data_IF_917446901825
#
_entry.id   IF_917446901825
#
_cell.length_a   1.000
_cell.length_b   1.000
_cell.length_c   1.000
_cell.angle_alpha   90.00
_cell.angle_beta   90.00
_cell.angle_gamma   90.00
#
_symmetry.space_group_name_H-M   'P 1'
#
loop_
_entity.id
_entity.type
_entity.pdbx_description
1 polymer ?
#
# COMPACT_ATOMS: atom_id res chain seq x y z
N UNK A 1 -3.62 2.59 -3.46
CA UNK A 1 -3.99 3.79 -4.02
C UNK A 1 -2.44 4.93 -3.88
N UNK A 2 -1.82 4.63 -3.10
CA UNK A 2 -0.77 5.49 -3.29
C UNK A 2 -0.09 5.08 -4.82
N UNK A 3 0.05 4.37 -5.27
CA UNK A 3 0.99 4.03 -6.80
C UNK A 3 0.00 4.83 -7.89
N UNK A 4 -1.39 4.71 -7.51
CA UNK A 4 -2.25 5.29 -8.41
C UNK A 4 -2.39 7.18 -8.09
N UNK A 5 -2.41 7.35 -7.40
CA UNK A 5 -2.03 8.57 -6.79
C UNK A 5 -0.67 9.19 -7.37
N UNK A 6 0.78 8.68 -6.96
CA UNK A 6 1.57 9.11 -7.70
C UNK A 6 2.31 9.02 -9.09
N UNK A 7 1.38 8.28 -10.17
CA UNK A 7 1.66 7.71 -11.71
C UNK A 7 0.11 9.70 -11.70
N UNK A 8 -0.33 9.86 -11.03
CA UNK A 8 -0.89 11.04 -11.47
C UNK A 8 -0.36 12.18 -10.71
N UNK A 9 -0.07 12.12 -10.13
CA UNK A 9 0.90 13.36 -9.35
C UNK A 9 2.37 14.05 -9.66
N UNK A 10 3.27 12.70 -10.36
CA UNK A 10 4.05 12.93 -11.14
C UNK A 10 4.18 13.11 -12.66
N UNK A 11 2.55 13.10 -12.87
CA UNK A 11 2.71 12.81 -14.86
C UNK A 11 2.98 11.55 -15.17
N UNK A 12 2.92 10.86 -14.52
CA UNK A 12 3.73 9.20 -15.02
C UNK A 12 3.44 9.08 -16.17
N UNK A 13 3.47 7.93 -17.34
CA UNK A 13 3.11 7.56 -18.52
C UNK A 13 2.36 6.42 -18.30
N UNK A 14 2.61 5.66 -16.89
CA UNK A 14 2.21 4.43 -16.17
C UNK A 14 3.05 3.82 -14.59
N UNK A 15 2.19 2.62 -14.23
CA UNK A 15 2.47 2.57 -12.99
C UNK A 15 2.86 0.64 -12.66
N UNK A 16 3.34 0.38 -12.10
CA UNK A 16 3.61 -1.06 -11.97
C UNK A 16 3.88 -0.96 -10.62
N UNK A 17 2.68 -2.35 -9.64
CA UNK A 17 2.97 -2.49 -8.90
C UNK A 17 3.32 -4.11 -8.83
N UNK A 18 4.12 -4.87 -8.16
CA UNK A 18 4.99 -6.08 -7.81
C UNK A 18 3.85 -6.58 -6.23
N UNK A 19 2.80 -7.28 -6.67
CA UNK A 19 2.40 -7.80 -5.80
C UNK A 19 0.80 -8.83 -5.86
N UNK A 20 0.96 -10.14 -4.99
CA UNK A 20 -0.19 -10.76 -5.10
C UNK A 20 -1.33 -10.69 -4.02
N UNK A 21 -1.25 -9.33 -3.67
CA UNK A 21 -2.35 -9.24 -2.81
C UNK A 21 -2.64 -9.68 -1.62
N UNK A 22 -3.14 -10.30 -1.26
CA UNK A 22 -3.23 -11.33 -0.06
C UNK A 22 -3.50 -12.34 -0.12
N UNK A 23 -2.82 -13.16 -1.19
CA UNK A 23 -2.28 -14.57 -1.61
C UNK A 23 -0.74 -14.91 -0.53
N UNK A 24 -1.00 -15.84 -0.08
CA UNK A 24 0.49 -16.81 0.48
C UNK A 24 1.35 -16.38 -0.05
N UNK A 25 2.73 -16.47 0.62
CA UNK A 25 3.54 -15.72 0.25
C UNK A 25 4.55 -16.43 -1.05
N UNK A 26 4.15 -17.97 -1.78
CA UNK A 26 4.70 -18.49 -2.75
C UNK A 26 3.79 -17.74 -4.08
N UNK A 27 2.55 -17.16 -3.73
CA UNK A 27 2.20 -16.23 -4.81
C UNK A 27 2.96 -15.23 -5.29
N UNK A 28 3.43 -14.38 -6.77
CA UNK A 28 3.64 -13.27 -6.84
C UNK A 28 2.40 -12.74 -7.77
N UNK A 29 2.44 -11.58 -8.25
CA UNK A 29 1.68 -10.43 -9.02
C UNK A 29 2.27 -9.91 -9.72
N UNK A 30 1.63 -8.83 -10.67
CA UNK A 30 1.89 -8.07 -11.33
C UNK A 30 0.31 -6.73 -11.42
N UNK A 31 0.66 -5.79 -11.63
CA UNK A 31 -0.39 -5.08 -11.85
C UNK A 31 -0.29 -4.06 -12.33
N UNK A 32 -0.80 -3.34 -13.72
CA UNK A 32 -0.21 -2.10 -14.40
C UNK A 32 -1.49 -1.07 -14.06
N UNK A 33 -1.10 -0.10 -14.28
CA UNK A 33 -1.83 1.31 -14.17
C UNK A 33 -1.59 2.31 -15.44
N UNK A 34 -2.89 2.56 -15.84
CA UNK A 34 -2.66 3.61 -16.90
C UNK A 34 -1.70 4.97 -16.64
N UNK A 35 -1.81 6.11 -17.46
CA UNK A 35 -1.49 7.47 -16.96
C UNK A 35 -2.72 8.11 -16.04
N UNK A 36 -4.07 7.56 -16.14
CA UNK A 36 -4.89 8.19 -15.29
C UNK A 36 -4.78 7.75 -13.96
N UNK A 37 -3.92 6.71 -13.54
CA UNK A 37 -3.64 5.90 -12.20
C UNK A 37 -4.78 5.25 -12.01
N UNK A 38 -5.65 4.43 -13.60
CA UNK A 38 -6.37 3.71 -12.89
C UNK A 38 -5.70 2.01 -13.72
N UNK A 39 -6.05 0.98 -12.68
CA UNK A 39 -5.34 0.04 -13.25
C UNK A 39 -6.00 -0.22 -14.76
N UNK A 40 -4.85 -0.44 -15.58
CA UNK A 40 -5.93 -1.06 -17.03
C UNK A 40 -6.69 -2.16 -17.03
N UNK A 41 -7.32 -1.46 -18.73
CA UNK A 41 -8.51 -2.51 -19.15
C UNK A 41 -7.75 -3.71 -19.92
N UNK A 42 -8.62 -4.70 -19.82
CA UNK A 42 -8.52 -5.95 -20.25
C UNK A 42 -7.90 -6.25 -21.63
N UNK A 43 -8.56 -4.77 -22.48
CA UNK A 43 -7.87 -4.79 -23.66
C UNK A 43 -5.89 -4.72 -23.45
N UNK A 44 -5.98 -3.41 -22.90
CA UNK A 44 -4.53 -3.09 -23.13
C UNK A 44 -3.98 -4.01 -21.76
N UNK A 45 -4.27 -5.00 -21.05
CA UNK A 45 -3.54 -5.97 -20.47
C UNK A 45 -3.25 -6.91 -21.53
N UNK A 46 -3.95 -7.05 -22.27
CA UNK A 46 -4.12 -8.48 -23.85
C UNK A 46 -2.55 -7.98 -24.53
N UNK A 47 -2.46 -6.03 -24.41
CA UNK A 47 -1.78 -6.45 -25.27
C UNK A 47 -0.10 -5.76 -25.28
N UNK A 48 0.06 -5.55 -23.55
CA UNK A 48 1.11 -6.05 -23.10
C UNK A 48 1.47 -7.49 -22.74
N UNK A 49 0.35 -8.32 -22.82
CA UNK A 49 0.48 -9.82 -22.60
C UNK A 49 0.99 -10.21 -23.82
N UNK A 50 0.60 -9.68 -24.96
CA UNK A 50 1.22 -10.16 -26.32
C UNK A 50 2.96 -10.01 -26.35
N UNK A 51 3.08 -8.46 -25.92
CA UNK A 51 4.58 -8.23 -26.54
C UNK A 51 5.56 -8.29 -25.56
N UNK A 52 5.22 -9.37 -23.43
CA UNK A 52 5.62 -9.90 -22.74
C UNK A 52 5.81 -11.39 -23.69
N UNK A 53 5.01 -11.71 -24.29
CA UNK A 53 4.84 -13.26 -24.37
C UNK A 53 6.01 -13.57 -26.06
N UNK A 54 5.75 -12.54 -26.41
CA UNK A 54 6.64 -12.27 -27.85
C UNK A 54 8.48 -11.62 -27.61
N UNK A 55 8.91 -11.62 -26.55
CA UNK A 55 9.60 -10.93 -25.73
C UNK A 55 10.84 -12.46 -25.09
N UNK A 56 12.08 -12.94 -25.50
CA UNK A 56 12.62 -13.42 -25.32
C UNK A 56 13.29 -13.17 -23.89
N UNK A 57 13.26 -14.06 -22.59
CA UNK A 57 13.22 -13.53 -21.38
C UNK A 57 15.22 -13.58 -20.72
N UNK A 58 15.75 -13.95 -22.11
CA UNK A 58 16.99 -14.34 -21.52
C UNK A 58 17.66 -13.51 -22.66
N UNK A 59 17.26 -13.01 -23.74
CA UNK A 59 18.14 -12.11 -24.41
C UNK A 59 17.59 -11.05 -25.19
N UNK A 60 16.20 -10.87 -25.16
CA UNK A 60 15.37 -9.80 -25.83
C UNK A 60 15.15 -9.03 -24.23
N UNK A 61 15.23 -8.89 -23.32
CA UNK A 61 15.13 -7.99 -22.57
C UNK A 61 16.65 -7.16 -22.18
N UNK A 62 16.04 -5.56 -22.42
CA UNK A 62 17.10 -4.56 -22.20
C UNK A 62 17.47 -4.55 -20.93
N UNK A 63 18.73 -4.42 -19.95
CA UNK A 63 19.02 -3.96 -18.72
C UNK A 63 20.10 -3.19 -18.89
N UNK A 64 20.28 -2.94 -18.06
CA UNK A 64 21.33 -1.37 -17.48
C UNK A 64 21.70 -1.90 -15.77
N UNK A 65 23.10 -1.41 -15.48
CA UNK A 65 23.31 -1.63 -14.32
C UNK A 65 22.78 -0.62 -13.21
N UNK A 66 22.20 -0.89 -11.82
CA UNK A 66 20.98 -0.32 -11.24
C UNK A 66 21.68 1.13 -10.99
N UNK A 67 23.08 1.53 -10.01
CA UNK A 67 23.97 2.39 -10.08
C UNK A 67 23.94 3.59 -10.85
N UNK A 68 24.45 3.01 -12.30
CA UNK A 68 24.33 3.57 -13.38
C UNK A 68 23.32 4.75 -14.18
N UNK A 69 22.05 3.64 -13.80
CA UNK A 69 20.63 4.17 -13.88
C UNK A 69 20.25 5.08 -13.05
N UNK A 70 20.96 5.14 -11.50
CA UNK A 70 20.34 6.01 -10.44
C UNK A 70 21.43 7.55 -10.46
N UNK A 71 22.40 7.27 -11.21
CA UNK A 71 23.34 8.29 -11.42
C UNK A 71 23.00 9.17 -12.94
N UNK A 72 22.87 8.19 -13.63
CA UNK A 72 22.41 9.01 -14.64
C UNK A 72 21.05 9.64 -14.70
N UNK A 73 20.09 9.28 -13.49
CA UNK A 73 18.66 10.14 -13.76
C UNK A 73 17.94 9.38 -14.30
N UNK A 74 18.48 8.18 -14.74
CA UNK A 74 17.12 7.18 -14.97
C UNK A 74 16.17 6.41 -14.18
N UNK A 75 16.75 6.14 -12.95
CA UNK A 75 16.23 5.94 -11.49
C UNK A 75 15.85 6.96 -10.88
N UNK A 76 14.72 7.30 -10.23
CA UNK A 76 14.63 8.61 -9.05
C UNK A 76 13.84 7.83 -8.21
N UNK A 77 14.31 7.90 -6.76
CA UNK A 77 12.72 7.69 -5.89
C UNK A 77 12.28 8.59 -5.11
N UNK A 78 10.86 8.25 -5.18
CA UNK A 78 9.91 9.41 -4.48
C UNK A 78 10.26 10.02 -3.42
N UNK A 79 10.01 11.15 -3.64
CA UNK A 79 10.39 11.90 -2.28
C UNK A 79 9.32 12.09 -1.42
N UNK A 80 9.77 12.29 -0.34
CA UNK A 80 8.76 12.28 0.91
C UNK A 80 7.88 13.12 0.71
N UNK A 81 7.86 14.45 0.09
CA UNK A 81 6.72 15.63 -0.26
C UNK A 81 5.60 14.79 -1.26
N UNK A 82 5.82 13.76 -2.00
CA UNK A 82 4.80 13.43 -2.68
C UNK A 82 4.19 12.71 -1.50
N UNK A 83 4.78 11.50 -0.70
CA UNK A 83 3.91 11.34 0.38
C UNK A 83 2.62 11.73 0.99
N UNK A 84 3.53 13.39 1.85
CA UNK A 84 2.93 14.61 1.84
C UNK A 84 1.41 14.60 0.87
N UNK A 85 1.48 15.18 -0.13
CA UNK A 85 0.66 15.39 -0.59
C UNK A 85 -0.96 14.56 -0.82
N UNK A 86 -0.20 13.27 -1.03
CA UNK A 86 -1.08 12.18 -0.95
C UNK A 86 -1.81 11.97 0.66
N UNK A 87 -1.17 12.24 1.62
CA UNK A 87 -1.69 12.16 3.07
C UNK A 87 -2.87 13.62 2.51
N UNK A 88 -2.45 14.53 2.19
CA UNK A 88 -3.26 15.64 2.25
C UNK A 88 -4.18 15.49 1.44
N UNK A 89 -4.33 15.10 0.31
CA UNK A 89 -5.76 14.62 -0.22
C UNK A 89 -6.53 13.61 -0.26
N UNK A 90 -6.20 12.26 1.10
CA UNK A 90 -6.61 11.25 1.25
C UNK A 90 -7.40 12.48 2.34
N UNK A 91 -6.87 12.87 3.04
CA UNK A 91 -7.71 13.71 4.17
C UNK A 91 -8.76 14.88 3.84
N UNK A 92 -8.04 15.52 2.54
CA UNK A 92 -9.21 16.11 2.05
C UNK A 92 -10.95 14.96 1.64
N UNK A 93 -10.66 14.26 1.21
CA UNK A 93 -11.97 13.26 0.97
C UNK A 93 -12.39 13.31 2.28
N UNK A 94 -12.24 13.91 3.57
CA UNK A 94 -12.93 13.62 4.49
C UNK A 94 -14.64 14.35 4.35
N UNK A 95 -15.99 13.58 4.76
CA UNK A 95 -17.06 14.26 4.94
C UNK A 95 -17.30 14.72 5.74
N UNK A 96 -16.72 14.54 7.23
CA UNK A 96 -16.65 14.96 8.59
C UNK A 96 -16.20 16.27 8.92
N UNK A 97 -17.09 17.65 8.71
CA UNK A 97 -16.63 18.52 9.65
C UNK A 97 -16.20 18.58 10.93
N UNK A 98 -15.66 17.79 11.61
CA UNK A 98 -16.05 18.12 13.11
C UNK A 98 -14.72 19.02 13.30
N UNK A 99 -14.80 19.77 14.52
CA UNK A 99 -13.84 20.47 14.91
C UNK A 99 -13.07 19.70 15.65
N UNK A 100 -11.51 20.24 16.10
CA UNK A 100 -10.74 19.67 17.14
C UNK A 100 -11.27 19.45 18.23
N UNK A 101 -12.20 20.08 19.20
CA UNK A 101 -12.69 19.96 20.21
C UNK A 101 -13.55 19.14 19.98
N UNK A 102 -14.48 18.86 18.90
CA UNK A 102 -15.52 17.14 18.71
C UNK A 102 -14.86 16.01 18.52
N UNK A 103 -13.48 16.39 17.78
CA UNK A 103 -12.68 14.74 18.01
C UNK A 103 -11.94 14.57 19.49
N UNK A 104 -11.60 15.97 20.01
CA UNK A 104 -11.10 15.64 21.96
C UNK A 104 -12.11 14.78 22.68
N UNK A 105 -13.16 15.65 22.42
CA UNK A 105 -14.61 15.35 22.98
C UNK A 105 -14.79 13.68 22.56
N UNK A 106 -14.52 13.34 21.65
CA UNK A 106 -14.80 11.62 21.05
C UNK A 106 -13.68 10.48 21.00
N UNK A 107 -12.50 10.36 21.76
CA UNK A 107 -11.32 9.68 21.61
C UNK A 107 -11.95 8.39 21.13
N UNK A 108 -11.28 8.21 19.62
CA UNK A 108 -11.34 6.49 19.24
C UNK A 108 -10.30 6.24 20.02
N UNK A 109 -10.03 4.85 20.26
CA UNK A 109 -9.02 3.98 20.31
C UNK A 109 -9.38 2.56 19.79
N UNK A 110 -8.25 2.63 18.93
CA UNK A 110 -7.98 1.16 17.87
C UNK A 110 -6.68 0.49 18.17
N UNK A 111 -7.33 -1.33 17.37
CA UNK A 111 -6.83 -1.69 17.19
C UNK A 111 -6.40 -1.70 15.72
N UNK A 112 -5.27 -1.69 15.45
CA UNK A 112 -4.80 -1.94 14.00
C UNK A 112 -3.60 -3.02 13.55
N UNK A 113 -4.08 -3.97 12.52
CA UNK A 113 -2.66 -4.68 12.01
C UNK A 113 -2.67 -4.36 10.21
N UNK A 114 -1.59 -4.33 10.19
CA UNK A 114 -0.93 -4.49 8.83
C UNK A 114 -0.83 -6.22 7.94
N UNK A 115 -0.78 -6.85 8.87
CA UNK A 115 -1.01 -7.95 8.24
C UNK A 115 0.50 -8.38 7.56
N UNK A 116 1.57 -7.75 8.38
CA UNK A 116 2.90 -7.90 7.54
C UNK A 116 3.09 -7.11 5.96
N UNK A 117 1.97 -6.56 6.06
CA UNK A 117 1.99 -6.04 4.60
C UNK A 117 2.49 -4.31 4.58
N UNK A 118 2.43 -3.70 3.80
CA UNK A 118 2.84 -1.88 3.15
C UNK A 118 1.91 -1.18 3.88
N UNK A 119 0.70 -1.49 4.94
CA UNK A 119 -0.35 -0.49 5.43
C UNK A 119 -0.43 0.22 6.99
N UNK A 120 1.42 0.10 7.25
CA UNK A 120 1.50 0.50 8.35
C UNK A 120 2.03 2.16 8.73
N UNK A 121 2.34 2.75 7.98
CA UNK A 121 3.12 4.11 7.99
C UNK A 121 1.88 4.69 6.99
N UNK A 122 1.28 4.79 5.98
CA UNK A 122 0.59 5.24 5.50
C UNK A 122 -1.08 5.32 6.12
N UNK A 123 -1.45 3.98 6.94
CA UNK A 123 -2.81 4.25 8.21
C UNK A 123 -2.48 4.59 8.99
N UNK A 124 -1.74 4.61 9.75
CA UNK A 124 -1.77 5.19 11.01
C UNK A 124 -1.45 6.79 10.86
N UNK A 125 -0.60 7.13 9.86
CA UNK A 125 -0.39 8.88 9.29
C UNK A 125 -1.30 9.59 9.40
N UNK A 126 -2.58 8.69 8.46
CA UNK A 126 -3.96 9.61 8.19
C UNK A 126 -4.73 9.47 9.23
N UNK A 127 -4.75 8.30 10.30
CA UNK A 127 -5.60 8.71 11.07
C UNK A 127 -4.76 9.24 12.44
N UNK A 128 -4.14 9.26 12.22
CA UNK A 128 -3.05 10.17 13.39
C UNK A 128 -3.21 11.88 12.82
N UNK A 129 -3.71 11.86 11.51
CA UNK A 129 -3.88 13.93 11.01
C UNK A 129 -5.16 13.66 10.95
N UNK A 130 -5.89 12.64 11.04
CA UNK A 130 -7.83 12.94 10.98
C UNK A 130 -8.00 12.45 12.51
N UNK A 131 -6.75 12.92 13.59
CA UNK A 131 -7.21 13.25 14.74
C UNK A 131 -7.77 11.86 15.51
N UNK A 132 -7.00 10.68 15.18
CA UNK A 132 -7.24 9.50 15.75
C UNK A 132 -5.61 8.82 16.37
N UNK A 133 -6.07 9.50 17.26
CA UNK A 133 -4.37 9.49 17.80
C UNK A 133 -4.20 8.01 19.13
N UNK A 134 -5.05 6.79 19.12
CA UNK A 134 -5.06 6.16 20.10
C UNK A 134 -5.03 4.98 19.29
N UNK A 135 -3.60 4.36 18.70
CA UNK A 135 -4.20 2.99 17.89
C UNK A 135 -2.95 2.32 18.34
N UNK A 136 -3.28 1.08 18.95
CA UNK A 136 -2.23 -0.26 19.48
C UNK A 136 -2.28 -0.91 17.87
N UNK A 137 -1.11 -1.08 17.29
CA UNK A 137 -0.64 -2.29 16.38
C UNK A 137 -0.64 -2.97 16.87
N UNK A 138 -0.68 -4.49 16.28
CA UNK A 138 -0.55 -5.68 16.61
C UNK A 138 1.01 -5.81 16.44
N UNK A 139 1.84 -6.08 17.44
CA UNK A 139 3.33 -6.12 17.42
C UNK A 139 3.99 -6.63 16.60
N UNK A 140 3.76 -8.19 16.10
CA UNK A 140 3.78 -9.52 15.19
C UNK A 140 3.69 -9.28 13.90
N UNK A 141 2.54 -9.01 13.85
CA UNK A 141 2.52 -8.64 12.31
C UNK A 141 2.68 -6.38 11.89
N UNK A 142 3.14 -6.12 12.62
CA UNK A 142 3.56 -4.62 12.76
C UNK A 142 4.61 -4.27 11.46
N UNK A 143 5.93 -4.67 11.07
CA UNK A 143 6.52 -4.76 9.95
C UNK A 143 6.26 -5.77 8.89
N UNK A 144 6.78 -5.23 8.01
CA UNK A 144 6.17 -5.60 6.78
C UNK A 144 7.25 -6.78 6.16
N UNK A 145 6.87 -8.13 6.17
CA UNK A 145 7.40 -9.34 6.08
C UNK A 145 6.59 -10.47 4.59
N UNK A 146 7.10 -10.64 3.76
CA UNK A 146 6.69 -11.23 2.90
C UNK A 146 6.75 -12.91 3.16
N UNK A 147 7.66 -13.03 4.20
CA UNK A 147 6.92 -14.83 4.48
C UNK A 147 5.67 -14.63 5.38
N UNK A 148 4.94 -13.99 6.00
CA UNK A 148 3.86 -13.69 6.35
C UNK A 148 3.80 -14.74 7.56
N UNK A 149 4.55 -14.60 8.82
CA UNK A 149 5.17 -15.20 9.67
C UNK A 149 4.04 -16.03 11.23
N UNK A 150 3.15 -15.10 10.74
CA UNK A 150 1.96 -14.75 11.75
C UNK A 150 0.86 -15.51 11.35
N UNK A 151 0.49 -15.62 9.55
CA UNK A 151 -1.01 -15.39 9.10
C UNK A 151 -0.27 -16.22 7.84
N UNK A 152 -0.01 -17.89 7.36
CA UNK A 152 -0.11 -17.99 5.99
C UNK A 152 -0.81 -18.10 5.09
N UNK A 153 -2.35 -17.13 5.36
CA UNK A 153 -3.13 -16.41 4.19
C UNK A 153 -3.23 -15.32 5.05
N UNK A 154 -2.85 -14.28 4.30
CA UNK A 154 -2.87 -12.84 5.21
C UNK A 154 -4.15 -11.89 4.55
N UNK A 155 -4.91 -12.64 4.57
CA UNK A 155 -6.18 -12.14 4.27
C UNK A 155 -7.38 -12.11 5.00
N UNK A 156 -7.60 -10.61 5.07
CA UNK A 156 -8.64 -10.20 6.82
C UNK A 156 -10.18 -10.47 6.39
N UNK A 157 -9.87 -11.27 5.27
CA UNK A 157 -11.62 -12.08 5.47
C UNK A 157 -11.47 -12.98 6.41
N UNK A 158 -10.39 -14.16 6.00
CA UNK A 158 -9.92 -15.03 6.96
C UNK A 158 -10.13 -14.79 8.77
N UNK A 159 -10.88 -15.73 9.55
CA UNK A 159 -10.67 -14.66 10.68
C UNK A 159 -9.11 -15.66 11.84
N UNK A 160 -8.33 -16.41 11.23
CA UNK A 160 -7.38 -16.69 11.29
C UNK A 160 -6.38 -15.55 11.24
N UNK A 161 -6.55 -14.96 10.10
CA UNK A 161 -5.45 -13.65 9.97
C UNK A 161 -6.04 -12.80 10.97
N UNK A 162 -7.14 -12.67 10.98
CA UNK A 162 -7.28 -11.33 12.06
C UNK A 162 -7.08 -11.33 13.45
N UNK A 163 -6.94 -13.16 13.51
CA UNK A 163 -6.77 -13.57 15.44
C UNK A 163 -5.77 -13.01 16.41
N UNK A 164 -4.38 -12.95 16.39
CA UNK A 164 -4.14 -11.91 16.73
C UNK A 164 -4.34 -10.55 17.22
N UNK A 165 -5.18 -9.88 16.08
CA UNK A 165 -5.63 -8.58 16.67
C UNK A 165 -7.01 -8.76 17.90
N UNK A 166 -7.99 -9.35 17.24
CA UNK A 166 -8.78 -9.90 17.92
C UNK A 166 -8.28 -10.28 19.46
N UNK A 167 -7.19 -10.84 19.84
CA UNK A 167 -6.64 -11.16 20.90
C UNK A 167 -6.48 -9.98 21.87
N UNK A 168 -5.12 -9.24 21.01
CA UNK A 168 -4.85 -7.79 21.03
C UNK A 168 -6.41 -7.17 21.99
N UNK A 169 -7.86 -7.09 21.19
CA UNK A 169 -8.71 -6.34 21.62
C UNK A 169 -9.50 -6.73 22.96
N UNK A 170 -9.09 -7.73 23.69
CA UNK A 170 -9.54 -8.10 24.55
C UNK A 170 -8.47 -7.77 25.73
N UNK A 171 -7.49 -7.43 25.50
CA UNK A 171 -6.40 -7.07 26.21
C UNK A 171 -6.02 -5.16 26.47
N UNK A 172 -6.81 -4.47 25.33
CA UNK A 172 -6.92 -3.03 25.06
C UNK A 172 -7.97 -2.86 25.47
N UNK A 173 -8.98 -3.39 24.89
CA UNK A 173 -10.10 -2.83 25.14
C UNK A 173 -10.27 -1.93 24.42
N UNK A 174 -10.38 -2.01 22.78
CA UNK A 174 -11.00 -0.59 22.26
C UNK A 174 -12.00 -0.32 21.77
N UNK A 175 -12.39 0.77 21.58
CA UNK A 175 -13.94 1.27 20.70
C UNK A 175 -14.99 0.23 20.22
#
# INVERSE_FOLDING_TARGET
PTLSWAVRDLGCSGGICMTASHNPAPYNGYKAYGPDGCQITSQAAAAISAAIAGTDAFTGVKSMDFDGAVASGKVKWIEDAVLERYYDAVLAQSVNNLSDEQIAAAPLKLVYTPLNGTGLVPVTTVLARAGVSDVTVVPEQEQPDGNFPTCPYPNPEIREAMQKGIDLCEQVHPD
#
